data_IF_417479729089
#
_entry.id   IF_417479729089
#
_cell.length_a   1.000
_cell.length_b   1.000
_cell.length_c   1.000
_cell.angle_alpha   90.00
_cell.angle_beta   90.00
_cell.angle_gamma   90.00
#
_symmetry.space_group_name_H-M   'P 1'
#
loop_
_entity.id
_entity.type
_entity.pdbx_description
1 polymer ?
#
# COMPACT_ATOMS: atom_id res chain seq x y z
N UNK A 1 60.30 -10.41 39.07
CA UNK A 1 60.16 -9.22 39.29
C UNK A 1 60.78 -8.29 38.58
N UNK A 2 59.73 -7.25 38.10
CA UNK A 2 60.52 -5.81 37.57
C UNK A 2 62.15 -6.01 37.33
N UNK A 3 62.85 -5.29 36.41
CA UNK A 3 62.42 -3.87 35.91
C UNK A 3 63.23 -3.61 34.40
N UNK A 4 63.23 -3.18 33.66
CA UNK A 4 62.77 -1.26 33.72
C UNK A 4 62.27 -0.68 32.06
N UNK A 5 61.60 0.49 31.90
CA UNK A 5 62.00 0.99 30.83
C UNK A 5 63.08 1.95 30.92
N UNK A 6 63.26 3.35 30.04
CA UNK A 6 62.58 3.74 29.05
C UNK A 6 64.35 4.33 28.11
N UNK A 7 63.52 5.12 26.73
CA UNK A 7 64.55 6.17 25.58
C UNK A 7 64.62 5.72 24.71
N UNK A 8 64.72 6.45 23.55
CA UNK A 8 64.05 7.17 23.00
C UNK A 8 64.75 7.51 21.60
N UNK A 9 64.21 8.05 20.44
CA UNK A 9 64.30 9.35 19.61
C UNK A 9 63.15 9.61 18.52
N UNK A 10 63.30 10.84 18.01
CA UNK A 10 62.53 11.63 17.65
C UNK A 10 62.50 11.59 16.20
N UNK A 11 60.69 11.56 15.66
CA UNK A 11 60.88 12.53 14.62
C UNK A 11 61.93 12.58 13.69
N UNK A 12 61.16 12.39 12.04
CA UNK A 12 61.68 13.05 11.05
C UNK A 12 60.26 12.91 9.83
N UNK A 13 59.86 13.98 9.06
CA UNK A 13 58.74 14.33 8.19
C UNK A 13 59.39 13.55 6.55
N UNK A 14 58.61 13.37 6.15
CA UNK A 14 58.48 12.82 4.62
C UNK A 14 56.95 12.42 4.19
N UNK A 15 57.24 13.43 2.94
CA UNK A 15 56.01 13.08 2.09
C UNK A 15 55.99 12.08 1.31
N UNK A 16 55.25 11.00 1.90
CA UNK A 16 55.38 9.66 0.86
C UNK A 16 53.84 9.72 -0.49
N UNK A 17 53.73 9.94 -1.46
CA UNK A 17 52.88 9.99 -2.46
C UNK A 17 52.26 8.49 -3.11
N UNK A 18 51.30 8.05 -2.36
CA UNK A 18 50.47 6.54 -2.66
C UNK A 18 49.68 6.84 -4.35
N UNK A 19 50.12 5.91 -5.25
CA UNK A 19 49.16 6.69 -6.46
C UNK A 19 49.09 5.35 -6.32
N UNK A 20 47.50 5.30 -6.93
CA UNK A 20 46.19 4.13 -6.74
C UNK A 20 45.41 4.16 -8.26
N UNK A 21 46.36 2.83 -8.40
CA UNK A 21 46.00 2.25 -9.89
C UNK A 21 45.14 1.67 -10.20
N UNK A 22 43.92 2.46 -10.83
CA UNK A 22 43.06 1.48 -12.02
C UNK A 22 41.95 0.74 -11.52
N UNK A 23 40.83 1.28 -11.35
CA UNK A 23 39.58 0.82 -11.46
C UNK A 23 38.94 -0.37 -10.77
N UNK A 24 38.26 0.20 -10.11
CA UNK A 24 36.72 -0.12 -9.48
C UNK A 24 36.08 1.37 -10.02
N UNK A 25 35.60 1.57 -11.04
CA UNK A 25 34.59 2.66 -11.45
C UNK A 25 33.33 2.57 -10.03
N UNK A 26 33.17 3.41 -9.53
CA UNK A 26 32.18 3.92 -8.81
C UNK A 26 30.95 4.30 -9.92
N UNK A 27 30.46 3.18 -10.00
CA UNK A 27 28.83 3.65 -11.11
C UNK A 27 27.84 4.32 -9.95
N UNK A 28 28.32 6.02 -10.04
CA UNK A 28 27.50 6.46 -9.31
C UNK A 28 27.27 8.05 -10.08
N UNK A 29 26.68 8.13 -11.69
CA UNK A 29 25.65 8.76 -12.16
C UNK A 29 25.07 8.43 -12.90
N UNK A 30 23.66 8.21 -12.61
CA UNK A 30 22.68 8.05 -13.18
C UNK A 30 21.19 8.64 -12.53
N UNK A 31 21.42 9.39 -11.95
CA UNK A 31 20.21 9.83 -11.14
C UNK A 31 19.72 11.45 -11.72
N UNK A 32 20.05 11.87 -12.47
CA UNK A 32 19.74 13.34 -13.01
C UNK A 32 20.21 13.53 -14.19
N UNK A 33 18.91 12.46 -15.02
CA UNK A 33 18.76 13.12 -16.42
C UNK A 33 17.22 12.69 -17.01
N UNK A 34 16.45 12.26 -16.04
CA UNK A 34 15.33 11.46 -16.94
C UNK A 34 14.04 11.14 -16.29
N UNK A 35 13.58 12.43 -16.24
CA UNK A 35 12.07 12.90 -15.47
C UNK A 35 11.83 14.10 -16.11
N UNK A 36 11.81 14.29 -16.82
CA UNK A 36 11.29 15.29 -17.65
C UNK A 36 9.47 14.63 -17.91
N UNK A 37 8.43 15.85 -18.03
CA UNK A 37 7.40 15.97 -16.49
C UNK A 37 6.19 14.96 -17.33
N UNK A 38 5.88 13.84 -16.88
CA UNK A 38 4.04 13.61 -16.33
C UNK A 38 4.25 13.67 -15.15
N UNK A 39 2.87 14.31 -14.64
CA UNK A 39 3.08 14.40 -13.10
C UNK A 39 1.89 13.02 -12.75
N UNK A 40 2.77 12.03 -12.79
CA UNK A 40 1.66 10.89 -12.48
C UNK A 40 1.29 10.71 -10.71
N UNK A 41 -0.50 11.33 -10.57
CA UNK A 41 -0.56 11.74 -9.37
C UNK A 41 -0.45 10.20 -8.06
N UNK A 42 0.09 11.00 -7.12
CA UNK A 42 -0.05 9.91 -5.42
C UNK A 42 -1.25 9.99 -5.11
N UNK A 43 -2.17 9.54 -5.93
CA UNK A 43 -3.71 8.96 -6.01
C UNK A 43 -3.37 8.03 -5.04
N UNK A 44 -4.56 7.25 -3.67
CA UNK A 44 -4.24 6.55 -2.85
C UNK A 44 -4.77 5.41 -3.11
N UNK A 45 -3.05 4.39 -2.99
CA UNK A 45 -2.80 3.47 -3.98
C UNK A 45 -3.45 2.44 -3.69
N UNK A 46 -3.52 1.36 -4.59
CA UNK A 46 -3.74 0.12 -3.84
C UNK A 46 -2.75 -0.84 -3.50
N UNK A 47 -3.04 -1.44 -2.05
CA UNK A 47 -2.05 -2.71 -1.46
C UNK A 47 -1.54 -3.53 -3.19
N UNK A 48 -2.58 -3.95 -4.04
CA UNK A 48 -2.62 -4.22 -5.63
C UNK A 48 -0.91 -4.04 -6.10
N UNK A 49 -0.22 -2.60 -5.81
CA UNK A 49 0.97 -2.03 -6.60
C UNK A 49 2.19 -1.75 -5.48
N UNK A 50 1.96 -2.81 -4.27
CA UNK A 50 3.13 -3.40 -3.36
C UNK A 50 3.51 -4.76 -3.77
N UNK A 51 5.10 -4.78 -3.75
CA UNK A 51 5.62 -6.03 -3.75
C UNK A 51 5.75 -6.85 -2.47
N UNK A 52 6.04 -8.08 -2.12
CA UNK A 52 5.89 -8.74 -0.27
C UNK A 52 6.77 -7.48 0.85
N UNK A 53 8.06 -7.38 0.28
CA UNK A 53 8.99 -6.87 1.30
C UNK A 53 9.40 -5.38 1.59
N UNK A 54 8.92 -4.78 0.58
CA UNK A 54 8.54 -3.37 -0.07
C UNK A 54 7.61 -2.99 0.58
N UNK A 55 8.17 -1.30 1.18
CA UNK A 55 6.98 -0.83 1.37
C UNK A 55 6.07 0.56 -0.09
N UNK A 56 7.26 0.06 -1.04
CA UNK A 56 6.77 0.43 -2.25
C UNK A 56 6.26 1.70 -2.68
N UNK A 57 6.61 2.69 -1.30
CA UNK A 57 6.34 4.13 -1.01
C UNK A 57 4.86 4.27 -1.01
N UNK A 58 3.87 3.40 -0.73
CA UNK A 58 2.38 3.09 -0.51
C UNK A 58 2.25 4.12 0.64
N UNK A 59 1.01 4.65 0.72
CA UNK A 59 0.31 5.84 1.29
C UNK A 59 -1.75 5.19 0.65
N UNK A 60 -2.08 5.33 1.84
CA UNK A 60 -3.15 4.96 1.95
C UNK A 60 -4.31 5.97 1.34
N UNK A 61 -5.42 5.41 1.71
CA UNK A 61 -6.28 7.23 1.15
C UNK A 61 -6.30 7.66 2.59
N UNK A 62 -6.29 9.20 2.31
CA UNK A 62 -6.71 10.36 3.31
C UNK A 62 -7.74 9.84 4.54
N UNK A 63 -7.26 9.81 5.50
CA UNK A 63 -8.61 9.51 7.08
C UNK A 63 -8.59 8.30 7.12
N UNK A 64 -8.11 7.19 6.50
CA UNK A 64 -8.49 5.90 6.47
C UNK A 64 -7.13 5.01 7.75
N UNK A 65 -7.71 3.94 8.63
CA UNK A 65 -6.61 3.62 8.83
C UNK A 65 -6.91 2.28 8.44
N UNK A 66 -5.26 2.06 8.27
CA UNK A 66 -5.20 1.13 7.68
C UNK A 66 -4.54 -0.45 8.41
N UNK A 67 -5.44 -1.46 8.50
CA UNK A 67 -4.76 -2.65 9.25
C UNK A 67 -4.29 -3.54 8.44
N UNK A 68 -3.14 -4.26 8.38
CA UNK A 68 -2.51 -5.35 7.47
C UNK A 68 -1.79 -6.31 8.21
N UNK A 69 -2.70 -7.62 8.00
CA UNK A 69 -2.28 -8.50 8.49
C UNK A 69 -0.94 -9.42 7.80
N UNK A 70 -0.09 -9.43 7.48
CA UNK A 70 0.88 -10.71 7.04
C UNK A 70 1.69 -11.68 7.59
N UNK A 71 0.70 -12.17 7.61
CA UNK A 71 1.34 -13.68 7.92
C UNK A 71 2.00 -14.81 6.99
N UNK A 72 3.61 -14.95 7.56
CA UNK A 72 4.37 -15.92 6.98
C UNK A 72 4.39 -17.77 7.79
N UNK A 73 4.57 -18.28 7.31
CA UNK A 73 4.86 -19.80 7.48
C UNK A 73 6.38 -20.63 7.11
N UNK A 74 6.62 -21.14 8.21
CA UNK A 74 7.68 -22.69 7.17
C UNK A 74 7.39 -23.48 7.98
N UNK A 75 7.50 -24.73 6.93
CA UNK A 75 6.76 -26.30 7.20
C UNK A 75 8.19 -26.42 7.65
N UNK A 76 8.74 -27.45 8.82
CA UNK A 76 9.53 -28.25 9.15
C UNK A 76 10.31 -29.20 8.81
N UNK A 77 11.02 -29.59 8.68
CA UNK A 77 11.70 -30.51 8.03
C UNK A 77 10.68 -32.06 8.67
N UNK A 78 10.92 -33.01 7.65
CA UNK A 78 10.91 -34.48 8.23
C UNK A 78 11.95 -34.81 9.47
N UNK A 79 11.26 -35.84 10.66
CA UNK A 79 9.65 -36.80 10.65
C UNK A 79 8.95 -35.55 11.03
N UNK A 80 8.80 -34.63 11.63
CA UNK A 80 8.11 -33.78 12.67
C UNK A 80 7.29 -32.73 11.56
N UNK A 81 7.34 -32.55 10.39
CA UNK A 81 6.71 -31.31 9.06
C UNK A 81 6.05 -30.09 9.69
N UNK A 82 6.61 -29.89 10.77
CA UNK A 82 5.50 -28.63 12.11
C UNK A 82 5.57 -27.56 10.55
N UNK A 83 4.46 -27.17 10.95
CA UNK A 83 4.34 -25.61 10.82
C UNK A 83 4.39 -24.57 11.58
N UNK A 84 5.15 -23.77 11.40
CA UNK A 84 5.80 -22.50 12.22
C UNK A 84 5.21 -21.07 11.83
N UNK A 85 4.08 -20.26 12.36
CA UNK A 85 3.79 -19.27 11.88
C UNK A 85 4.26 -17.95 12.46
N UNK A 86 4.89 -17.02 12.14
CA UNK A 86 5.35 -15.74 12.10
C UNK A 86 4.54 -14.42 11.40
N UNK A 87 3.25 -14.14 11.92
CA UNK A 87 2.45 -13.48 11.63
C UNK A 87 3.30 -11.62 12.44
N UNK A 88 3.01 -10.56 11.28
CA UNK A 88 3.29 -9.30 11.77
C UNK A 88 2.12 -8.78 11.44
N UNK A 89 1.58 -7.86 11.49
CA UNK A 89 0.75 -6.39 12.17
C UNK A 89 1.13 -5.31 11.93
N UNK A 90 0.77 -4.39 11.27
CA UNK A 90 0.52 -3.15 10.67
C UNK A 90 -0.34 -2.32 11.17
N UNK A 91 -0.57 -1.93 11.75
CA UNK A 91 -1.45 -0.57 12.11
C UNK A 91 -1.32 0.70 11.64
N UNK A 92 -1.84 1.41 10.85
CA UNK A 92 -1.06 2.13 10.69
C UNK A 92 -2.32 3.96 9.83
N UNK A 93 -2.34 5.02 10.14
CA UNK A 93 -3.23 6.02 10.02
C UNK A 93 -2.76 7.03 9.12
N UNK A 94 -3.25 7.11 7.49
CA UNK A 94 -2.91 8.03 6.74
C UNK A 94 -3.66 9.43 7.27
N UNK A 95 -2.82 10.50 7.15
CA UNK A 95 -3.51 11.81 7.58
C UNK A 95 -3.91 12.63 6.71
N UNK A 96 -4.74 13.40 6.79
CA UNK A 96 -5.29 14.38 5.60
C UNK A 96 -4.28 15.01 4.83
N UNK A 97 -3.10 15.44 5.03
CA UNK A 97 -1.59 15.36 4.83
C UNK A 97 -0.93 14.42 4.03
N UNK A 98 0.19 14.34 3.01
CA UNK A 98 1.12 12.98 2.37
C UNK A 98 1.95 12.10 3.57
N UNK A 99 1.06 12.24 4.83
CA UNK A 99 2.36 11.63 5.54
C UNK A 99 1.35 10.36 6.07
N UNK A 100 1.84 8.96 6.05
CA UNK A 100 1.07 7.92 6.58
C UNK A 100 2.30 7.62 8.34
N UNK A 101 1.36 7.46 9.55
CA UNK A 101 2.02 7.16 10.49
C UNK A 101 1.46 5.59 10.99
N UNK A 102 2.49 4.87 12.20
CA UNK A 102 1.92 3.60 12.50
C UNK A 102 2.71 2.88 12.82
N UNK A 103 2.70 1.93 13.32
CA UNK A 103 3.67 0.60 13.50
C UNK A 103 3.49 -0.83 13.15
N UNK A 104 4.51 -1.38 13.02
CA UNK A 104 4.61 -2.83 12.73
C UNK A 104 4.85 -3.63 13.90
N UNK A 105 4.19 -4.48 14.52
CA UNK A 105 4.73 -6.09 15.67
C UNK A 105 4.50 -6.96 14.99
N UNK A 106 6.03 -7.47 14.71
CA UNK A 106 6.04 -8.66 14.46
C UNK A 106 6.28 -9.18 15.17
N UNK A 107 6.22 -11.19 15.25
CA UNK A 107 6.23 -11.96 15.82
C UNK A 107 7.61 -12.95 15.45
N UNK A 108 8.14 -13.71 16.21
CA UNK A 108 9.44 -15.22 16.15
C UNK A 108 10.35 -14.06 15.37
N UNK A 109 10.66 -12.85 15.66
CA UNK A 109 11.65 -11.67 15.59
C UNK A 109 12.75 -12.58 15.11
N UNK A 110 13.48 -12.14 14.24
CA UNK A 110 15.32 -12.67 13.76
C UNK A 110 16.05 -11.67 13.43
N UNK A 111 15.76 -10.33 13.85
CA UNK A 111 16.46 -8.98 13.99
C UNK A 111 17.41 -9.15 14.80
N UNK A 112 17.22 -9.48 16.29
CA UNK A 112 18.35 -9.33 17.30
C UNK A 112 17.93 -10.36 18.61
N UNK A 113 18.79 -11.25 18.32
CA UNK A 113 18.64 -12.59 19.07
C UNK A 113 18.07 -12.13 20.66
N UNK A 114 18.07 -11.19 21.39
CA UNK A 114 17.35 -11.40 22.63
C UNK A 114 16.01 -11.23 22.90
N UNK A 115 15.24 -10.42 21.33
CA UNK A 115 14.02 -9.95 21.34
C UNK A 115 12.86 -10.90 20.54
N UNK A 116 12.34 -11.81 21.06
CA UNK A 116 11.47 -12.89 20.41
C UNK A 116 10.37 -12.04 19.08
N UNK A 117 10.03 -10.83 19.31
CA UNK A 117 9.09 -10.23 19.07
C UNK A 117 9.63 -8.87 19.29
N UNK A 118 8.98 -7.88 18.06
CA UNK A 118 9.73 -6.30 17.28
C UNK A 118 8.71 -5.90 16.98
N UNK A 119 8.86 -4.60 17.43
CA UNK A 119 8.10 -3.25 17.42
C UNK A 119 9.04 -2.34 16.33
N UNK A 120 8.44 -2.12 15.22
CA UNK A 120 9.13 -0.76 14.80
C UNK A 120 7.21 0.26 14.54
N UNK A 121 7.81 1.45 15.09
CA UNK A 121 7.09 2.64 14.89
C UNK A 121 7.85 3.42 14.38
N UNK A 122 6.91 3.69 13.19
CA UNK A 122 7.50 4.57 11.58
C UNK A 122 6.27 5.86 11.36
N UNK A 123 7.09 6.39 10.37
CA UNK A 123 5.92 7.45 9.83
C UNK A 123 6.59 7.71 8.73
N UNK A 124 5.88 7.46 7.72
CA UNK A 124 6.18 7.81 6.19
C UNK A 124 5.44 9.32 5.11
N UNK A 125 6.20 9.87 4.89
CA UNK A 125 6.26 10.50 3.97
C UNK A 125 6.13 10.35 2.11
N UNK A 126 5.50 11.07 1.27
CA UNK A 126 5.30 10.55 0.19
C UNK A 126 4.34 11.54 -1.30
N UNK A 127 5.39 11.71 -2.16
CA UNK A 127 4.84 12.62 -3.20
C UNK A 127 5.00 11.81 -4.29
N UNK A 128 4.54 12.40 -5.73
CA UNK A 128 5.19 12.21 -7.02
C UNK A 128 5.95 11.05 -6.91
N UNK A 129 5.32 9.76 -6.58
CA UNK A 129 6.50 8.30 -7.08
C UNK A 129 7.55 8.39 -6.25
N UNK A 130 8.00 9.25 -5.12
CA UNK A 130 9.15 9.15 -4.13
C UNK A 130 8.47 9.23 -2.82
N UNK A 131 9.14 8.44 -2.12
CA UNK A 131 8.74 8.15 -0.68
C UNK A 131 9.59 7.97 0.23
N UNK A 132 9.78 8.94 1.58
CA UNK A 132 10.75 8.59 2.50
C UNK A 132 10.23 8.02 3.95
N UNK A 133 10.54 6.87 4.23
CA UNK A 133 10.32 6.30 5.99
C UNK A 133 11.57 6.40 6.55
N UNK A 134 10.68 6.90 7.83
CA UNK A 134 11.50 6.73 9.36
C UNK A 134 11.05 6.33 10.13
N UNK A 135 11.35 5.12 10.82
CA UNK A 135 11.19 4.24 11.96
C UNK A 135 12.18 4.57 13.80
N UNK A 136 11.14 3.75 14.40
CA UNK A 136 12.30 3.30 15.29
C UNK A 136 11.85 1.99 15.42
N UNK A 137 13.45 0.71 15.49
CA UNK A 137 13.29 -0.29 15.71
C UNK A 137 13.49 -0.77 17.44
N UNK A 138 12.40 -1.38 17.67
CA UNK A 138 12.57 -1.74 19.44
C UNK A 138 13.96 -3.19 19.37
N UNK A 139 13.72 -3.80 18.54
CA UNK A 139 14.62 -4.91 18.61
C UNK A 139 15.75 -4.75 18.59
N UNK A 140 16.41 -4.12 17.41
CA UNK A 140 17.47 -3.54 17.26
C UNK A 140 18.11 -1.81 18.48
N UNK A 141 17.10 -1.52 18.48
CA UNK A 141 17.16 0.15 19.61
C UNK A 141 17.79 0.61 18.59
N UNK A 142 16.76 0.65 17.64
CA UNK A 142 17.73 2.19 16.47
C UNK A 142 16.90 3.11 15.29
N UNK A 143 17.05 3.63 15.39
CA UNK A 143 16.49 4.57 14.16
C UNK A 143 16.94 4.05 12.54
N UNK A 144 15.84 3.57 11.63
CA UNK A 144 16.17 3.22 10.52
C UNK A 144 15.16 4.16 9.81
N UNK A 145 15.83 3.86 8.51
CA UNK A 145 15.16 4.58 7.03
C UNK A 145 15.25 3.96 6.20
N UNK A 146 14.15 4.40 4.74
CA UNK A 146 13.73 4.03 3.79
C UNK A 146 13.49 5.09 2.98
N UNK A 147 14.51 5.50 1.98
CA UNK A 147 14.26 6.25 0.32
C UNK A 147 13.54 5.19 -0.75
N UNK A 148 12.31 5.38 -0.90
CA UNK A 148 11.86 4.96 -2.21
C UNK A 148 11.54 5.40 -3.61
N UNK A 149 11.84 5.40 -4.76
CA UNK A 149 11.31 5.68 -6.07
C UNK A 149 10.86 5.07 -6.79
N UNK A 150 9.26 5.35 -7.26
CA UNK A 150 8.60 4.26 -7.84
C UNK A 150 7.50 4.97 -8.74
N UNK A 151 8.05 4.36 -10.12
CA UNK A 151 7.25 4.44 -11.26
C UNK A 151 6.31 3.66 -11.88
N UNK A 152 5.37 4.19 -12.39
CA UNK A 152 4.30 3.80 -12.90
C UNK A 152 4.21 3.65 -14.74
N UNK A 153 4.58 2.57 -15.70
CA UNK A 153 4.71 2.61 -17.07
C UNK A 153 3.40 1.61 -17.51
N UNK A 154 2.10 2.59 -17.70
CA UNK A 154 1.27 1.50 -18.11
C UNK A 154 0.74 0.91 -17.33
N UNK A 155 0.61 -0.59 -17.41
CA UNK A 155 0.26 -1.62 -16.29
C UNK A 155 1.39 -2.57 -15.77
N UNK A 156 2.18 -1.70 -16.01
CA UNK A 156 3.69 -2.37 -15.05
C UNK A 156 4.10 -1.12 -13.90
N UNK A 157 4.41 -1.79 -12.62
CA UNK A 157 4.68 -0.17 -11.90
C UNK A 157 6.25 -0.83 -11.68
N UNK A 158 7.57 0.13 -11.39
CA UNK A 158 8.85 -0.36 -11.09
C UNK A 158 8.78 0.42 -9.67
N UNK A 159 9.99 -0.05 -8.95
CA UNK A 159 10.66 0.61 -7.89
C UNK A 159 12.14 0.20 -7.54
N UNK A 160 12.81 1.32 -6.92
CA UNK A 160 14.01 1.37 -6.17
C UNK A 160 13.91 1.79 -4.96
N UNK A 161 14.70 1.12 -3.68
CA UNK A 161 14.56 1.58 -2.58
C UNK A 161 16.55 1.51 -1.95
N UNK A 162 16.61 2.29 -1.72
CA UNK A 162 17.64 2.47 -0.33
C UNK A 162 17.54 2.81 1.12
N UNK A 163 17.86 1.73 1.82
CA UNK A 163 17.76 1.78 3.31
C UNK A 163 19.41 2.12 4.18
N UNK A 164 18.68 3.06 5.41
CA UNK A 164 19.77 3.28 6.25
C UNK A 164 19.26 2.53 7.45
N UNK A 165 20.19 1.53 8.13
CA UNK A 165 19.66 0.85 9.47
C UNK A 165 20.44 1.65 10.67
N UNK A 166 20.40 2.22 11.60
CA UNK A 166 21.31 2.78 12.07
C UNK A 166 22.40 1.61 13.62
N UNK A 167 21.74 0.70 13.99
CA UNK A 167 22.22 -0.03 13.96
C UNK A 167 21.53 -1.77 13.73
N UNK A 168 22.13 -1.99 12.58
CA UNK A 168 21.39 -3.08 11.54
C UNK A 168 21.65 -4.31 12.76
N UNK A 169 20.72 -5.09 12.75
CA UNK A 169 20.44 -6.45 13.47
C UNK A 169 20.78 -6.66 15.25
N UNK A 170 21.43 -5.07 15.56
CA UNK A 170 21.95 -5.47 16.91
C UNK A 170 23.36 -5.44 17.15
N UNK A 171 24.18 -4.80 16.15
CA UNK A 171 25.75 -5.44 16.12
C UNK A 171 26.49 -4.10 16.11
N UNK A 172 26.07 -2.78 17.23
CA UNK A 172 26.30 -1.96 17.08
C UNK A 172 27.13 -1.16 15.53
N UNK A 173 26.92 -1.54 14.89
CA UNK A 173 27.12 -1.02 13.20
C UNK A 173 26.25 -0.34 12.39
N UNK A 174 26.13 0.42 11.56
CA UNK A 174 25.05 0.77 10.64
C UNK A 174 25.22 0.26 9.48
N UNK A 175 24.17 -0.17 9.11
CA UNK A 175 24.15 -1.07 7.90
C UNK A 175 23.29 -0.24 6.45
N UNK A 176 23.58 -0.47 5.43
CA UNK A 176 22.85 -0.03 4.14
C UNK A 176 22.36 -1.46 3.25
N UNK A 177 21.12 -1.25 3.08
CA UNK A 177 20.64 -1.99 1.69
C UNK A 177 19.94 -1.45 0.45
N UNK A 178 20.34 -1.95 -0.29
CA UNK A 178 19.45 -1.19 -1.98
C UNK A 178 18.57 -2.45 -2.06
N UNK A 179 17.49 -1.99 -2.91
CA UNK A 179 16.82 -3.16 -3.52
C UNK A 179 15.98 -2.85 -4.71
N UNK A 180 15.09 -3.40 -5.14
CA UNK A 180 13.81 -3.17 -6.62
C UNK A 180 12.92 -4.15 -6.54
N UNK A 181 11.90 -3.94 -7.01
CA UNK A 181 10.27 -4.57 -7.24
C UNK A 181 10.44 -4.35 -8.68
N UNK A 182 9.04 -5.17 -8.62
CA UNK A 182 7.82 -4.90 -10.20
C UNK A 182 6.49 -5.48 -9.43
N UNK A 183 5.08 -4.76 -9.71
CA UNK A 183 3.90 -5.06 -9.97
C UNK A 183 3.53 -5.06 -11.00
N UNK A 184 2.96 -6.21 -11.86
CA UNK A 184 2.36 -5.87 -12.91
C UNK A 184 0.55 -6.82 -13.15
N UNK A 185 -0.04 -5.35 -12.84
CA UNK A 185 -1.53 -5.23 -12.73
C UNK A 185 -2.03 -6.06 -14.25
N UNK A 186 -2.38 -7.52 -14.28
CA UNK A 186 -3.03 -8.32 -15.01
C UNK A 186 -4.31 -8.00 -15.30
N UNK A 187 -5.19 -7.67 -14.59
CA UNK A 187 -6.59 -6.64 -14.06
C UNK A 187 -6.39 -5.96 -13.13
N UNK A 188 -8.10 -5.44 -13.14
CA UNK A 188 -7.99 -4.87 -11.80
C UNK A 188 -8.43 -5.10 -10.64
N UNK A 189 -8.42 -6.44 -10.56
CA UNK A 189 -8.51 -7.68 -9.40
C UNK A 189 -7.19 -8.28 -9.21
N UNK A 190 -6.23 -8.47 -10.22
CA UNK A 190 -5.15 -9.31 -10.03
C UNK A 190 -3.73 -8.47 -10.68
N UNK A 191 -2.55 -8.37 -9.69
CA UNK A 191 -1.39 -8.26 -9.86
C UNK A 191 -0.55 -9.42 -9.35
N UNK A 192 0.68 -9.64 -10.12
CA UNK A 192 2.13 -10.57 -10.13
C UNK A 192 2.87 -9.38 -9.80
N UNK A 193 3.18 -9.69 -8.24
CA UNK A 193 4.24 -8.92 -7.71
C UNK A 193 5.54 -9.34 -7.43
N UNK A 194 6.81 -8.85 -7.00
CA UNK A 194 7.93 -9.40 -6.78
C UNK A 194 8.89 -8.01 -6.35
N UNK A 195 10.12 -8.46 -5.84
CA UNK A 195 11.30 -7.56 -4.50
C UNK A 195 12.58 -8.78 -4.39
N UNK A 196 13.27 -7.69 -4.35
CA UNK A 196 14.79 -8.22 -3.84
C UNK A 196 15.50 -6.78 -3.53
N UNK A 197 16.07 -7.27 -2.17
CA UNK A 197 16.53 -6.08 -1.32
C UNK A 197 18.07 -6.94 -0.60
N UNK A 198 19.33 -6.03 -1.03
CA UNK A 198 20.66 -7.00 -0.91
C UNK A 198 21.06 -5.69 -0.05
N UNK A 199 21.44 -6.30 1.27
CA UNK A 199 22.72 -5.41 2.44
C UNK A 199 23.79 -5.00 1.29
N UNK A 200 24.37 -3.99 1.63
CA UNK A 200 25.49 -3.52 0.38
C UNK A 200 26.68 -4.13 1.36
N UNK A 201 26.65 -4.71 2.41
CA UNK A 201 27.93 -5.40 3.55
C UNK A 201 27.56 -6.76 3.98
N UNK A 202 27.15 -7.12 2.83
CA UNK A 202 26.45 -8.95 2.96
C UNK A 202 28.37 -9.64 4.19
N UNK A 203 27.46 -10.13 5.34
CA UNK A 203 28.06 -10.92 5.33
C UNK A 203 28.27 -12.81 5.72
N UNK A 204 29.04 -13.40 6.15
CA UNK A 204 28.64 -14.74 5.47
C UNK A 204 27.52 -15.41 5.99
N UNK A 205 26.60 -15.76 5.90
CA UNK A 205 25.36 -16.39 6.47
C UNK A 205 24.34 -15.86 5.56
N UNK A 206 24.80 -14.65 5.38
CA UNK A 206 23.43 -13.16 5.68
C UNK A 206 23.47 -13.59 3.81
N UNK A 207 21.61 -13.61 3.18
CA UNK A 207 20.79 -13.74 2.09
C UNK A 207 20.33 -12.58 1.57
N UNK A 208 20.52 -12.23 0.38
CA UNK A 208 19.65 -11.35 -0.18
C UNK A 208 18.36 -11.82 0.01
N UNK A 209 17.09 -10.53 0.54
CA UNK A 209 16.02 -10.80 0.78
C UNK A 209 15.32 -10.39 -0.36
N UNK A 210 14.35 -11.51 -1.08
CA UNK A 210 13.33 -11.45 -1.85
C UNK A 210 11.86 -12.03 -2.11
N UNK A 211 10.95 -11.59 -2.58
CA UNK A 211 9.64 -11.96 -2.20
C UNK A 211 9.13 -12.08 -3.26
N UNK A 212 7.85 -12.72 -4.17
CA UNK A 212 6.81 -12.83 -4.88
C UNK A 212 5.78 -13.20 -4.55
N UNK A 213 4.76 -12.67 -5.32
CA UNK A 213 2.98 -13.10 -4.78
C UNK A 213 2.25 -12.62 -6.01
N UNK A 214 0.82 -13.14 -5.63
CA UNK A 214 -0.39 -12.82 -6.63
C UNK A 214 -1.10 -12.14 -5.47
N UNK A 215 -1.24 -10.52 -6.11
CA UNK A 215 -2.15 -9.73 -5.25
C UNK A 215 -3.44 -9.53 -6.34
N UNK A 216 -4.56 -9.81 -4.75
CA UNK A 216 -5.84 -10.02 -4.90
C UNK A 216 -6.90 -8.80 -4.68
N UNK A 217 -7.45 -7.95 -5.37
CA UNK A 217 -8.40 -6.91 -4.84
C UNK A 217 -9.23 -7.64 -4.28
N UNK A 218 -10.60 -7.70 -3.65
CA UNK A 218 -11.58 -8.32 -3.65
C UNK A 218 -12.58 -7.33 -4.41
N UNK A 219 -13.40 -8.09 -4.85
CA UNK A 219 -14.05 -7.29 -5.66
C UNK A 219 -15.30 -6.33 -5.05
N UNK A 220 -15.56 -5.36 -5.26
CA UNK A 220 -16.06 -4.46 -4.60
C UNK A 220 -16.37 -4.02 -3.28
N UNK A 221 -15.02 -4.57 -3.13
CA UNK A 221 -15.00 -4.10 -1.52
C UNK A 221 -13.18 -3.41 -1.75
N UNK A 222 -13.06 -2.63 -0.79
CA UNK A 222 -11.88 -1.36 -0.66
C UNK A 222 -10.56 -2.61 0.19
N UNK A 223 -10.96 -3.77 -0.09
CA UNK A 223 -9.63 -4.77 1.20
C UNK A 223 -8.91 -5.70 -0.30
N UNK A 224 -7.73 -5.98 0.24
CA UNK A 224 -6.81 -6.64 -0.97
C UNK A 224 -5.93 -7.87 0.06
N UNK A 225 -6.55 -9.00 -0.42
CA UNK A 225 -5.46 -10.14 -0.26
C UNK A 225 -4.84 -10.78 -0.91
N UNK A 226 -3.54 -10.99 -0.60
CA UNK A 226 -2.27 -11.77 -1.46
C UNK A 226 -1.92 -12.83 -0.93
N UNK A 227 -1.35 -14.08 -2.10
CA UNK A 227 -0.44 -15.41 -1.80
C UNK A 227 0.61 -14.74 -1.78
N UNK A 228 1.84 -15.38 -1.18
CA UNK A 228 3.25 -14.41 -1.14
C UNK A 228 4.53 -16.10 -0.62
N UNK A 229 5.38 -16.15 -1.54
CA UNK A 229 6.28 -16.78 -1.30
C UNK A 229 7.51 -15.60 -0.72
N UNK A 230 8.58 -16.05 0.17
CA UNK A 230 9.58 -15.11 0.02
C UNK A 230 10.63 -16.21 1.47
N UNK A 231 11.92 -15.42 0.94
CA UNK A 231 13.01 -15.79 2.41
C UNK A 231 12.36 -14.86 3.72
N UNK A 232 12.06 -14.24 3.58
CA UNK A 232 12.33 -12.87 4.56
C UNK A 232 11.14 -13.53 5.59
N UNK A 233 11.53 -12.96 7.08
CA UNK A 233 10.76 -13.34 8.41
C UNK A 233 10.00 -12.15 8.60
N UNK A 234 9.99 -11.16 9.49
CA UNK A 234 9.20 -9.73 9.82
C UNK A 234 9.10 -8.80 8.24
N UNK A 235 7.98 -7.99 8.96
CA UNK A 235 7.89 -7.00 7.67
C UNK A 235 8.54 -5.66 7.87
N UNK A 236 9.23 -5.66 9.14
CA UNK A 236 10.12 -4.63 9.23
C UNK A 236 11.22 -3.68 8.59
N UNK A 237 11.72 -2.70 8.85
CA UNK A 237 12.86 -2.57 7.61
C UNK A 237 14.10 -2.98 8.12
N UNK A 238 14.45 -3.74 8.39
CA UNK A 238 15.28 -4.78 8.95
C UNK A 238 15.30 -5.90 8.39
N UNK A 239 14.23 -6.85 9.16
CA UNK A 239 13.53 -8.08 8.76
C UNK A 239 13.40 -8.36 7.17
N UNK A 240 12.81 -7.16 6.26
CA UNK A 240 12.53 -7.17 5.09
C UNK A 240 13.92 -6.71 4.42
N UNK A 241 15.28 -6.80 4.85
CA UNK A 241 16.28 -6.22 4.09
C UNK A 241 17.32 -7.78 4.63
N UNK A 242 17.28 -8.53 5.31
CA UNK A 242 17.98 -9.42 5.66
C UNK A 242 16.93 -10.95 4.91
N UNK A 243 17.18 -11.99 4.41
CA UNK A 243 16.72 -13.47 3.48
C UNK A 243 17.65 -14.22 4.95
N UNK A 244 16.66 -14.71 5.09
CA UNK A 244 16.86 -16.61 5.70
C UNK A 244 17.36 -17.63 4.70
N UNK A 245 17.80 -18.65 5.35
CA UNK A 245 18.00 -20.14 4.81
C UNK A 245 16.64 -20.75 4.06
N UNK A 246 15.41 -20.13 4.45
CA UNK A 246 14.11 -20.88 4.53
C UNK A 246 13.40 -19.87 3.56
N UNK A 247 12.95 -20.40 2.43
CA UNK A 247 11.62 -20.18 1.80
C UNK A 247 10.67 -20.02 2.72
N UNK A 248 9.55 -19.20 2.79
CA UNK A 248 8.44 -19.67 3.51
C UNK A 248 7.24 -19.59 2.51
N UNK A 249 6.43 -19.66 2.76
CA UNK A 249 4.98 -19.09 2.59
C UNK A 249 4.05 -18.41 3.42
N UNK A 250 3.20 -17.39 2.73
CA UNK A 250 2.82 -16.44 3.16
C UNK A 250 1.17 -15.84 2.57
N UNK A 251 0.89 -15.10 3.16
CA UNK A 251 -0.49 -14.03 2.41
C UNK A 251 -0.20 -13.15 3.46
N UNK A 252 -0.83 -12.14 2.80
CA UNK A 252 -1.24 -10.93 3.70
C UNK A 252 -2.53 -10.11 3.31
N UNK A 253 -3.07 -9.53 3.59
CA UNK A 253 -4.75 -9.17 4.27
C UNK A 253 -4.65 -7.91 5.00
N UNK A 254 -5.19 -6.57 3.98
CA UNK A 254 -5.51 -5.38 3.91
C UNK A 254 -6.72 -4.92 4.46
N UNK A 255 -6.98 -4.21 5.27
CA UNK A 255 -8.47 -4.07 5.95
C UNK A 255 -8.24 -2.46 6.02
N UNK A 256 -8.79 -1.64 5.08
CA UNK A 256 -8.62 -0.23 5.33
C UNK A 256 -10.56 0.33 5.83
N UNK A 257 -10.12 0.96 6.71
CA UNK A 257 -11.23 1.40 7.51
C UNK A 257 -11.45 3.45 7.64
N UNK A 258 -12.12 3.38 6.79
CA UNK A 258 -12.06 5.43 6.80
C UNK A 258 -13.10 5.93 7.61
N UNK A 259 -12.58 6.57 8.58
CA UNK A 259 -12.71 6.55 9.79
C UNK A 259 -14.11 7.63 9.85
N UNK A 260 -14.23 8.69 8.44
CA UNK A 260 -16.21 9.02 8.21
C UNK A 260 -16.71 8.49 7.33
N UNK A 261 -16.81 7.14 7.52
CA UNK A 261 -17.72 6.42 7.06
C UNK A 261 -18.37 5.45 8.81
N UNK A 262 -17.86 5.77 9.83
CA UNK A 262 -17.80 5.20 11.05
C UNK A 262 -18.27 6.41 12.08
N UNK A 263 -17.60 7.71 12.16
CA UNK A 263 -17.68 8.86 13.39
C UNK A 263 -18.08 10.21 12.41
N UNK A 264 -18.10 10.10 11.07
CA UNK A 264 -18.44 11.22 10.39
C UNK A 264 -19.67 11.74 10.56
N UNK A 265 -20.12 13.47 10.57
CA UNK A 265 -21.53 13.77 11.36
C UNK A 265 -22.15 13.49 9.80
N UNK A 266 -23.07 12.96 10.09
CA UNK A 266 -24.44 12.63 8.85
C UNK A 266 -25.21 14.09 8.87
N UNK A 267 -24.15 14.74 8.03
CA UNK A 267 -25.37 16.21 7.88
C UNK A 267 -26.44 15.92 7.44
N UNK A 268 -27.71 16.91 8.23
CA UNK A 268 -28.79 16.92 8.19
C UNK A 268 -28.91 18.02 6.94
N UNK A 269 -28.59 17.57 5.90
CA UNK A 269 -28.42 18.73 4.57
C UNK A 269 -29.03 18.04 3.64
N UNK A 270 -30.15 17.39 3.48
CA UNK A 270 -31.10 17.27 2.38
C UNK A 270 -31.66 19.22 2.23
N UNK A 271 -31.72 19.15 0.21
CA UNK A 271 -32.09 20.84 -0.03
C UNK A 271 -30.97 22.00 0.57
N UNK A 272 -30.22 22.13 -0.71
CA UNK A 272 -29.82 22.44 -1.88
C UNK A 272 -29.13 22.53 -2.55
N UNK A 273 -29.32 23.18 -4.04
CA UNK A 273 -28.79 22.99 -5.06
C UNK A 273 -27.91 23.74 -5.32
N UNK A 274 -27.15 23.36 -6.20
CA UNK A 274 -26.16 24.39 -6.33
C UNK A 274 -25.31 23.98 -8.02
N UNK A 275 -25.42 25.04 -8.84
CA UNK A 275 -25.93 25.26 -10.14
C UNK A 275 -23.77 25.15 -10.66
N UNK A 276 -23.01 24.43 -12.14
CA UNK A 276 -21.67 24.82 -11.92
C UNK A 276 -21.38 24.10 -13.16
N UNK A 277 -21.30 24.11 -14.43
CA UNK A 277 -21.03 23.82 -15.79
C UNK A 277 -19.93 23.25 -16.21
N UNK A 278 -19.44 22.44 -17.12
CA UNK A 278 -20.04 22.21 -18.16
C UNK A 278 -19.70 20.79 -19.17
N UNK A 279 -20.37 20.70 -19.80
CA UNK A 279 -20.36 19.10 -20.91
C UNK A 279 -21.93 19.03 -21.22
N UNK A 280 -22.18 19.43 -22.92
CA UNK A 280 -23.96 18.75 -23.18
C UNK A 280 -23.79 17.54 -23.17
N UNK A 281 -24.98 16.78 -23.24
CA UNK A 281 -26.14 16.86 -23.16
C UNK A 281 -26.98 16.56 -21.88
N UNK A 282 -27.39 16.83 -21.15
CA UNK A 282 -28.13 16.60 -19.76
C UNK A 282 -28.96 17.74 -18.74
N UNK A 283 -29.55 18.55 -19.21
CA UNK A 283 -30.52 19.81 -18.67
C UNK A 283 -31.56 19.15 -18.16
N UNK A 284 -31.63 18.19 -17.89
CA UNK A 284 -33.55 17.06 -17.53
C UNK A 284 -32.89 15.97 -16.45
N UNK A 285 -31.86 15.87 -16.11
CA UNK A 285 -31.51 14.79 -15.67
C UNK A 285 -32.08 14.67 -13.78
N UNK A 286 -33.22 14.18 -13.46
CA UNK A 286 -33.16 13.57 -12.21
C UNK A 286 -32.36 13.10 -11.40
N UNK A 287 -31.72 14.16 -10.18
CA UNK A 287 -30.88 13.47 -9.64
C UNK A 287 -30.72 12.62 -8.48
N UNK A 288 -30.06 11.63 -8.26
CA UNK A 288 -29.99 10.71 -7.35
C UNK A 288 -28.20 10.38 -6.86
N UNK A 289 -28.67 9.69 -5.19
CA UNK A 289 -27.17 9.67 -4.90
C UNK A 289 -27.01 8.70 -3.91
N UNK A 290 -25.81 7.80 -3.87
CA UNK A 290 -25.52 6.45 -3.23
C UNK A 290 -24.43 7.68 -2.08
N UNK A 291 -24.74 7.27 -0.70
CA UNK A 291 -24.13 8.06 0.40
C UNK A 291 -24.41 7.53 1.39
N UNK A 292 -23.40 7.16 2.59
CA UNK A 292 -23.41 6.54 3.68
C UNK A 292 -24.58 4.83 3.75
N UNK A 293 -24.26 4.27 2.40
CA UNK A 293 -24.94 3.09 2.43
C UNK A 293 -26.20 3.02 1.89
N UNK A 294 -27.02 3.56 1.39
CA UNK A 294 -28.24 4.38 1.14
C UNK A 294 -27.79 4.38 -0.23
N UNK A 295 -29.36 4.53 -1.08
CA UNK A 295 -30.20 5.49 -2.09
C UNK A 295 -30.65 6.71 -1.64
N UNK A 296 -30.84 7.62 -2.38
CA UNK A 296 -31.12 8.73 -1.91
C UNK A 296 -31.72 9.30 -2.92
N UNK A 297 -33.14 9.45 -3.46
CA UNK A 297 -33.99 9.22 -2.24
C UNK A 297 -33.98 7.50 -2.45
N UNK A 298 -35.07 6.80 -1.57
CA UNK A 298 -35.55 5.30 -1.65
C UNK A 298 -36.39 5.41 -2.31
N UNK A 299 -37.40 5.88 -2.82
CA UNK A 299 -38.73 6.10 -3.84
C UNK A 299 -38.55 7.45 -4.55
N UNK A 300 -38.26 7.26 -5.75
CA UNK A 300 -38.09 8.39 -6.73
C UNK A 300 -39.03 8.72 -8.08
N UNK A 301 -40.17 9.35 -7.90
CA UNK A 301 -41.49 9.44 -8.63
C UNK A 301 -40.84 9.84 -10.17
N UNK A 302 -40.97 9.52 -11.18
CA UNK A 302 -40.63 10.22 -12.47
C UNK A 302 -41.89 9.88 -13.69
N UNK A 303 -41.70 11.15 -14.85
CA UNK A 303 -42.54 10.56 -16.19
C UNK A 303 -41.46 9.87 -16.94
N UNK A 304 -42.76 9.52 -17.85
CA UNK A 304 -42.21 8.31 -18.85
C UNK A 304 -40.94 9.33 -19.58
N UNK A 305 -39.67 8.75 -19.98
CA UNK A 305 -38.74 9.71 -20.77
C UNK A 305 -37.72 10.35 -20.16
N UNK A 306 -38.17 10.29 -18.69
CA UNK A 306 -37.09 11.03 -17.46
C UNK A 306 -35.67 9.91 -17.41
N UNK A 307 -34.78 10.84 -17.70
CA UNK A 307 -33.43 10.25 -17.27
C UNK A 307 -33.10 10.53 -15.71
N UNK A 308 -32.87 9.60 -14.98
CA UNK A 308 -32.04 9.58 -13.69
C UNK A 308 -30.62 9.42 -13.45
N UNK A 309 -30.08 10.50 -12.81
CA UNK A 309 -28.55 10.39 -12.87
C UNK A 309 -28.34 9.70 -11.09
N UNK A 310 -27.54 9.44 -10.99
CA UNK A 310 -26.65 8.63 -9.60
C UNK A 310 -25.51 8.92 -9.47
N UNK A 311 -25.12 9.63 -8.38
CA UNK A 311 -23.89 9.99 -7.88
C UNK A 311 -23.50 9.17 -6.99
N UNK A 312 -21.83 8.93 -7.00
CA UNK A 312 -21.57 7.65 -6.01
C UNK A 312 -20.95 8.57 -5.01
N UNK A 313 -21.32 9.12 -3.88
CA UNK A 313 -20.56 9.93 -2.96
C UNK A 313 -20.08 9.48 -1.82
N UNK A 314 -20.15 7.73 -1.81
CA UNK A 314 -19.52 6.96 -0.83
C UNK A 314 -17.96 6.80 -0.90
N UNK A 315 -17.45 6.43 -0.04
CA UNK A 315 -15.95 5.57 -0.60
C UNK A 315 -15.74 3.99 -1.09
N UNK A 316 -16.94 3.66 -1.01
CA UNK A 316 -16.99 1.75 -1.55
C UNK A 316 -17.55 1.93 -3.17
N UNK A 317 -17.51 1.37 -3.76
CA UNK A 317 -18.32 0.62 -5.35
C UNK A 317 -19.57 0.37 -4.84
N UNK A 318 -20.73 0.77 -5.79
CA UNK A 318 -21.36 0.60 -5.85
C UNK A 318 -22.30 0.18 -6.80
N UNK A 319 -23.73 -0.35 -7.11
CA UNK A 319 -24.16 -0.69 -8.20
C UNK A 319 -25.12 -0.31 -8.20
N UNK A 320 -25.87 -0.03 -9.16
CA UNK A 320 -27.79 0.05 -9.26
C UNK A 320 -27.93 -0.89 -10.28
N UNK A 321 -29.21 -2.38 -9.67
CA UNK A 321 -29.03 -3.22 -10.62
C UNK A 321 -30.46 -3.97 -10.35
N UNK A 322 -31.03 -3.85 -11.13
CA UNK A 322 -32.95 -3.79 -11.16
C UNK A 322 -32.98 -5.20 -10.11
N UNK A 323 -34.22 -5.92 -9.59
CA UNK A 323 -34.15 -6.59 -9.11
C UNK A 323 -34.68 -7.91 -10.05
N UNK A 324 -35.45 -7.23 -11.34
CA UNK A 324 -35.65 -7.94 -11.99
C UNK A 324 -34.65 -7.95 -13.55
N UNK A 325 -33.68 -7.73 -13.00
CA UNK A 325 -32.48 -7.98 -14.06
C UNK A 325 -32.24 -6.95 -15.18
N UNK A 326 -33.70 -6.61 -15.50
CA UNK A 326 -33.87 -5.42 -17.09
C UNK A 326 -32.93 -4.51 -17.38
N UNK A 327 -31.95 -4.04 -16.01
CA UNK A 327 -30.64 -3.13 -16.16
C UNK A 327 -29.62 -3.63 -15.17
N UNK A 328 -28.35 -2.90 -15.41
CA UNK A 328 -27.23 -2.90 -14.25
C UNK A 328 -26.40 -1.95 -14.99
N UNK A 329 -25.76 -0.85 -13.95
CA UNK A 329 -24.62 -0.15 -14.14
C UNK A 329 -23.46 -0.82 -13.96
N UNK A 330 -23.25 -2.03 -13.63
CA UNK A 330 -21.82 -2.38 -13.44
C UNK A 330 -21.19 -1.46 -11.82
N UNK A 331 -19.70 -1.75 -11.86
CA UNK A 331 -19.39 -1.03 -10.99
C UNK A 331 -19.19 0.87 -10.79
N UNK A 332 -19.65 1.42 -10.31
CA UNK A 332 -19.87 2.45 -10.12
C UNK A 332 -18.88 3.57 -8.68
N UNK A 333 -17.87 3.55 -9.45
CA UNK A 333 -16.42 3.66 -8.69
C UNK A 333 -16.76 5.14 -7.29
N UNK A 334 -15.99 5.84 -6.40
CA UNK A 334 -15.76 6.52 -5.86
C UNK A 334 -16.23 8.20 -6.44
N UNK A 335 -17.30 9.01 -6.51
CA UNK A 335 -17.00 10.26 -7.13
C UNK A 335 -17.13 10.07 -8.37
N UNK A 336 -18.06 8.85 -9.33
CA UNK A 336 -18.15 8.40 -10.50
C UNK A 336 -20.08 8.60 -10.37
N UNK A 337 -20.51 8.80 -11.93
CA UNK A 337 -21.70 9.11 -11.82
C UNK A 337 -22.70 8.26 -12.93
N UNK A 338 -23.66 7.38 -12.94
CA UNK A 338 -23.96 6.29 -13.94
C UNK A 338 -25.89 6.96 -14.46
N UNK A 339 -26.27 6.75 -15.71
CA UNK A 339 -27.44 6.96 -15.77
C UNK A 339 -28.19 6.23 -16.79
N UNK A 340 -29.34 6.47 -16.52
CA UNK A 340 -30.74 5.49 -17.32
C UNK A 340 -32.00 6.33 -17.43
N UNK A 341 -32.73 5.68 -18.51
CA UNK A 341 -33.77 7.03 -19.23
C UNK A 341 -34.72 5.53 -19.08
N UNK A 342 -36.05 5.93 -18.29
CA UNK A 342 -36.76 5.19 -18.01
C UNK A 342 -37.99 5.22 -19.11
N UNK A 343 -38.16 4.84 -19.73
CA UNK A 343 -39.02 4.55 -21.18
C UNK A 343 -40.33 3.86 -21.28
N UNK A 344 -40.89 3.04 -20.13
CA UNK A 344 -41.88 2.58 -19.80
C UNK A 344 -42.64 2.81 -18.64
N UNK A 345 -43.72 2.99 -18.27
CA UNK A 345 -44.73 3.12 -17.05
C UNK A 345 -44.80 1.98 -15.80
N UNK A 346 -44.00 1.62 -15.11
CA UNK A 346 -44.16 0.92 -13.72
C UNK A 346 -42.97 1.33 -12.65
N UNK A 347 -43.03 0.29 -11.69
CA UNK A 347 -42.65 0.27 -10.64
C UNK A 347 -41.18 -0.28 -10.98
N UNK A 348 -39.95 0.15 -10.76
CA UNK A 348 -38.69 -0.79 -10.86
C UNK A 348 -38.20 -0.48 -9.42
N UNK A 349 -37.95 -1.67 -8.78
CA UNK A 349 -37.46 -2.24 -7.73
C UNK A 349 -35.94 -2.09 -8.29
N UNK A 350 -34.83 -1.63 -7.64
CA UNK A 350 -33.15 -1.94 -7.59
C UNK A 350 -32.48 -2.07 -6.22
N UNK A 351 -31.81 -2.82 -6.48
CA UNK A 351 -30.73 -2.81 -5.30
C UNK A 351 -29.14 -2.59 -5.52
N UNK A 352 -28.20 -2.80 -4.50
CA UNK A 352 -26.83 -2.63 -4.64
C UNK A 352 -26.26 -4.20 -4.78
N UNK A 353 -25.98 -4.64 -5.68
CA UNK A 353 -25.06 -6.01 -5.83
C UNK A 353 -23.99 -6.28 -4.46
N UNK A 354 -23.11 -5.51 -4.51
CA UNK A 354 -22.24 -5.62 -3.17
C UNK A 354 -23.00 -5.46 -1.74
N UNK A 355 -23.98 -5.07 -2.15
CA UNK A 355 -24.86 -4.59 -0.67
C UNK A 355 -25.98 -4.26 -0.73
N UNK A 356 -26.83 -5.67 -0.84
CA UNK A 356 -28.03 -6.20 -0.91
C UNK A 356 -29.40 -6.10 0.42
N UNK A 357 -28.48 -4.79 1.27
CA UNK A 357 -29.78 -4.26 1.69
C UNK A 357 -29.50 -2.94 1.31
N UNK A 358 -28.89 -2.44 0.36
CA UNK A 358 -29.36 -0.76 0.02
C UNK A 358 -30.75 -1.68 -1.41
N UNK A 359 -31.75 -0.79 -0.94
CA UNK A 359 -32.76 -1.05 -1.67
C UNK A 359 -33.65 0.26 -2.39
N UNK A 360 -34.09 0.69 -3.09
CA UNK A 360 -34.92 1.40 -3.94
C UNK A 360 -36.13 1.41 -4.68
N UNK A 361 -36.86 2.43 -5.18
CA UNK A 361 -37.62 2.16 -6.00
C UNK A 361 -37.66 3.38 -7.04
N UNK A 362 -37.61 3.13 -8.40
CA UNK A 362 -38.25 4.30 -9.10
C UNK A 362 -39.64 3.95 -9.48
N UNK A 363 -40.33 5.29 -9.62
CA UNK A 363 -41.54 4.74 -10.34
C UNK A 363 -41.93 5.65 -10.81
N UNK A 364 -42.30 4.68 -12.39
CA UNK A 364 -42.62 5.68 -13.58
C UNK A 364 -43.93 5.63 -13.97
N UNK A 365 -44.27 7.21 -13.88
CA UNK A 365 -46.05 6.80 -14.19
C UNK A 365 -46.20 8.01 -15.85
N UNK A 366 -47.15 7.56 -16.14
CA UNK A 366 -47.47 8.23 -17.78
C UNK A 366 -47.76 9.67 -17.10
N UNK A 367 -47.24 10.67 -18.26
CA UNK A 367 -47.91 12.21 -17.91
C UNK A 367 -49.06 12.25 -17.97
#
# INVERSE_FOLDING_TARGET
>A
MRHCAVSRLHLSNEEARLRLPGRIAVFVPCALSAFLGVTDVASCQSVLDRPPNLSGGWLGARGTLQFNFVHRFGVGDAPLRKVTNSPTFLLAYQLPVPLLIGFNYATSSDVAAAFPNEWEVFARYGRSGVALQAGYNQAAGSGDAELTAARSVGRLRLMAIGRLLSNGYHTDTTRYAVGGGATLRLHRWFALAGDVTSLLDKRPGEKTAWGAGLQIAIPYSPHTFSVQVTNTNTATLQGASRGIDRVRGGFEFTIPFTLSRYFGRRSKTAAKGGEGAAGETAANATQAEMRTMTFGPKRLEITVGTTVRWTNNDQLVHTITADDRSWDSGPIEPGKTWSHTFTQPGEYAFHCTPHPFMKAVIVVRQP
#
